data_IF_668994824635
#
_entry.id   IF_668994824635
#
_cell.length_a   1.000
_cell.length_b   1.000
_cell.length_c   1.000
_cell.angle_alpha   90.00
_cell.angle_beta   90.00
_cell.angle_gamma   90.00
#
_symmetry.space_group_name_H-M   'P 1'
#
loop_
_entity.id
_entity.type
_entity.pdbx_description
1 polymer ?
#
# COMPACT_ATOMS: atom_id res chain seq x y z
N UNK A 1 -5.96 22.05 -7.03
CA UNK A 1 -4.29 21.25 -6.98
C UNK A 1 -4.77 20.21 -5.90
N UNK A 2 -4.24 18.70 -6.53
CA UNK A 2 -4.76 17.52 -6.40
C UNK A 2 -4.08 17.48 -4.82
N UNK A 3 -3.58 18.40 -3.79
CA UNK A 3 -3.62 18.72 -2.05
C UNK A 3 -3.91 19.74 -1.70
N UNK A 4 -5.12 19.52 -1.51
CA UNK A 4 -5.36 20.82 -0.54
C UNK A 4 -4.38 21.32 0.47
N UNK A 5 -4.86 22.15 0.86
CA UNK A 5 -3.91 23.21 2.22
C UNK A 5 -3.96 22.10 2.87
N UNK A 6 -4.73 21.70 3.56
CA UNK A 6 -4.60 20.27 5.28
C UNK A 6 -3.92 19.53 4.86
N UNK A 7 -3.96 18.84 3.76
CA UNK A 7 -2.83 17.23 2.66
C UNK A 7 -1.62 17.64 2.86
N UNK A 8 -1.37 18.90 2.35
CA UNK A 8 -0.15 19.54 2.10
C UNK A 8 0.71 19.75 3.70
N UNK A 9 -0.14 20.49 4.50
CA UNK A 9 0.52 20.13 5.96
C UNK A 9 0.86 18.99 6.53
N UNK A 10 -0.42 18.22 6.17
CA UNK A 10 0.28 16.60 7.03
C UNK A 10 0.97 16.53 6.44
N UNK A 11 1.52 16.18 5.12
CA UNK A 11 2.40 15.68 4.20
C UNK A 11 3.85 16.08 4.53
N UNK A 12 3.63 17.73 4.87
CA UNK A 12 4.78 18.43 5.24
C UNK A 12 5.57 17.85 6.44
N UNK A 13 4.57 17.57 7.72
CA UNK A 13 4.83 17.62 8.90
C UNK A 13 5.32 15.95 8.54
N UNK A 14 4.46 15.25 8.29
CA UNK A 14 4.74 13.90 8.50
C UNK A 14 6.55 13.44 8.10
N UNK A 15 6.22 14.03 6.99
CA UNK A 15 7.84 14.20 6.13
C UNK A 15 8.70 14.39 7.40
N UNK A 16 8.82 16.00 7.64
CA UNK A 16 9.91 16.11 8.86
C UNK A 16 9.38 15.83 10.00
N UNK A 17 8.75 15.13 10.29
CA UNK A 17 8.86 13.76 11.84
C UNK A 17 9.22 12.72 11.68
N UNK A 18 9.31 12.15 10.21
CA UNK A 18 9.93 11.30 9.52
C UNK A 18 11.60 11.13 9.82
N UNK A 19 11.70 12.35 8.73
CA UNK A 19 12.99 12.89 9.14
C UNK A 19 14.03 12.85 10.04
N UNK A 20 13.10 13.83 11.05
CA UNK A 20 13.83 13.36 12.35
C UNK A 20 14.08 12.98 13.28
N UNK A 21 12.77 11.55 13.00
CA UNK A 21 13.45 10.38 13.67
C UNK A 21 14.40 9.53 13.03
N UNK A 22 14.38 9.27 11.68
CA UNK A 22 15.29 8.53 10.90
C UNK A 22 16.72 9.25 11.21
N UNK A 23 16.98 10.65 11.31
CA UNK A 23 18.27 11.09 12.01
C UNK A 23 18.72 10.83 13.12
N UNK A 24 17.81 10.39 14.19
CA UNK A 24 18.50 9.87 15.43
C UNK A 24 19.71 8.70 15.30
N UNK A 25 19.64 7.81 14.24
CA UNK A 25 20.55 7.25 13.56
C UNK A 25 22.29 7.52 13.90
N UNK A 26 21.75 9.10 14.00
CA UNK A 26 23.15 9.82 14.22
C UNK A 26 23.22 10.86 15.24
N UNK A 27 23.27 10.18 16.52
CA UNK A 27 22.87 10.99 17.70
C UNK A 27 24.07 12.32 17.98
N UNK A 28 25.09 12.18 17.36
CA UNK A 28 26.00 13.22 18.25
C UNK A 28 26.38 14.46 17.43
N UNK A 29 25.40 14.35 16.41
CA UNK A 29 25.42 16.00 15.90
C UNK A 29 23.83 16.83 15.63
N UNK A 30 23.88 17.71 16.14
CA UNK A 30 22.62 18.68 16.14
C UNK A 30 21.99 18.62 14.74
N UNK A 31 20.72 18.54 14.32
CA UNK A 31 19.99 18.53 13.36
C UNK A 31 19.38 20.11 13.24
N UNK A 32 19.84 20.71 12.26
CA UNK A 32 19.06 21.73 12.21
C UNK A 32 18.49 22.45 10.72
N UNK A 33 17.21 22.02 10.18
CA UNK A 33 16.41 22.28 8.69
C UNK A 33 15.17 21.67 8.70
N UNK A 34 14.42 22.24 8.09
CA UNK A 34 13.30 22.29 7.36
C UNK A 34 13.06 21.26 6.02
N UNK A 35 14.69 20.27 5.78
CA UNK A 35 15.10 19.96 4.48
C UNK A 35 14.30 18.80 4.43
N UNK A 36 14.48 17.79 5.95
CA UNK A 36 13.48 16.01 5.47
C UNK A 36 12.18 16.45 5.01
N UNK A 37 11.33 17.61 5.40
CA UNK A 37 9.90 17.70 5.12
C UNK A 37 9.77 18.24 3.51
N UNK A 38 10.72 19.20 3.03
CA UNK A 38 10.94 19.83 1.91
C UNK A 38 11.12 18.39 0.71
N UNK A 39 12.08 17.71 1.02
CA UNK A 39 11.71 16.01 0.38
C UNK A 39 10.97 15.43 0.43
N UNK A 40 10.13 14.98 1.70
CA UNK A 40 8.62 14.56 1.64
C UNK A 40 8.01 15.15 0.75
N UNK A 41 7.51 16.45 0.44
CA UNK A 41 7.19 17.42 -0.60
C UNK A 41 7.35 17.15 -1.97
N UNK A 42 8.80 17.28 -2.08
CA UNK A 42 9.48 16.99 -3.42
C UNK A 42 9.21 15.77 -4.00
N UNK A 43 8.79 14.63 -3.52
CA UNK A 43 8.24 13.14 -3.13
C UNK A 43 6.83 13.15 -3.55
N UNK A 44 6.16 13.96 -3.05
CA UNK A 44 4.85 14.10 -3.41
C UNK A 44 4.23 14.80 -4.60
N UNK A 45 5.22 15.86 -4.86
CA UNK A 45 4.94 16.48 -6.01
C UNK A 45 5.56 15.67 -7.69
N UNK A 46 6.54 14.89 -7.23
CA UNK A 46 6.94 13.55 -7.96
C UNK A 46 5.83 12.34 -8.60
N UNK A 47 4.77 12.25 -7.40
CA UNK A 47 4.37 11.31 -7.66
C UNK A 47 3.16 11.79 -8.19
N UNK A 48 2.75 12.79 -8.20
CA UNK A 48 1.43 13.33 -8.57
C UNK A 48 1.67 13.61 -10.35
N UNK A 49 2.87 14.45 -10.53
CA UNK A 49 3.88 14.64 -12.07
C UNK A 49 4.66 14.51 -12.17
N UNK A 50 4.84 13.12 -12.34
CA UNK A 50 6.30 12.39 -12.61
C UNK A 50 7.12 12.56 -13.86
N UNK A 51 6.24 13.49 -14.79
CA UNK A 51 6.77 13.85 -15.61
C UNK A 51 6.55 15.46 -16.51
N UNK A 52 6.57 16.23 -15.45
CA UNK A 52 6.89 17.69 -15.25
C UNK A 52 7.88 17.76 -15.59
N UNK A 53 8.62 19.02 -16.20
CA UNK A 53 9.91 20.01 -15.92
C UNK A 53 10.22 20.46 -14.95
N UNK A 54 11.12 19.93 -14.54
CA UNK A 54 11.75 20.72 -13.13
C UNK A 54 12.73 20.75 -13.77
N UNK A 55 13.96 22.82 -13.37
CA UNK A 55 14.74 22.77 -13.64
C UNK A 55 15.43 23.06 -12.93
N UNK A 56 16.47 22.00 -12.84
CA UNK A 56 17.71 22.29 -11.91
C UNK A 56 18.70 22.65 -12.19
N UNK A 57 18.85 23.94 -11.74
CA UNK A 57 19.47 25.32 -12.32
C UNK A 57 19.17 25.63 -14.23
N UNK A 58 19.78 24.87 -15.30
CA UNK A 58 19.35 25.06 -16.57
C UNK A 58 18.91 23.99 -17.19
N UNK A 59 19.01 22.84 -16.75
CA UNK A 59 18.59 21.62 -16.90
C UNK A 59 17.80 20.86 -16.88
N UNK A 60 16.79 20.95 -17.85
CA UNK A 60 15.17 20.06 -17.65
C UNK A 60 15.44 19.08 -17.29
N UNK A 61 15.14 18.69 -16.23
CA UNK A 61 14.51 16.84 -16.17
C UNK A 61 13.38 16.89 -15.17
N UNK A 62 12.77 15.58 -15.63
CA UNK A 62 11.42 15.18 -15.16
C UNK A 62 11.55 14.99 -13.84
N UNK A 63 10.70 15.57 -13.23
CA UNK A 63 10.36 15.49 -11.81
C UNK A 63 10.63 13.97 -11.15
N UNK A 64 9.92 12.98 -11.73
CA UNK A 64 11.11 11.54 -11.09
C UNK A 64 12.15 11.38 -11.11
N UNK A 65 12.67 11.58 -11.89
CA UNK A 65 14.34 11.51 -12.24
C UNK A 65 15.16 12.78 -11.22
N UNK A 66 14.78 13.10 -10.84
CA UNK A 66 15.33 14.48 -9.86
C UNK A 66 15.27 14.20 -8.27
N UNK A 67 13.85 13.30 -8.01
CA UNK A 67 13.55 12.63 -6.83
C UNK A 67 14.65 11.56 -6.61
N UNK A 68 14.17 10.27 -7.58
CA UNK A 68 15.55 9.25 -7.64
C UNK A 68 16.93 9.29 -7.58
N UNK A 69 16.99 10.74 -8.65
CA UNK A 69 18.54 10.92 -7.91
C UNK A 69 18.90 11.45 -6.86
N UNK A 70 18.00 12.50 -6.33
CA UNK A 70 18.36 12.95 -5.04
C UNK A 70 17.88 11.48 -3.97
N UNK A 71 16.90 10.91 -3.98
CA UNK A 71 17.24 9.13 -2.98
C UNK A 71 18.26 8.51 -3.09
N UNK A 72 19.03 8.43 -4.04
CA UNK A 72 20.01 7.36 -4.79
C UNK A 72 21.26 8.47 -3.59
N UNK A 73 21.32 9.39 -3.74
CA UNK A 73 22.59 10.16 -3.46
C UNK A 73 22.51 10.01 -1.68
N UNK A 74 21.45 10.15 -1.26
CA UNK A 74 21.05 10.46 0.05
C UNK A 74 21.38 9.22 0.82
N UNK A 75 21.20 7.90 -0.16
CA UNK A 75 21.39 6.64 0.56
C UNK A 75 22.93 6.58 0.17
N UNK A 76 23.46 6.96 -0.72
CA UNK A 76 24.85 6.46 -1.01
C UNK A 76 25.67 7.32 -0.14
N UNK A 77 25.21 8.53 0.36
CA UNK A 77 26.06 9.68 1.47
C UNK A 77 25.58 9.09 2.72
N UNK A 78 24.32 8.18 3.43
CA UNK A 78 24.54 8.01 4.64
C UNK A 78 25.06 6.70 4.77
N UNK A 79 25.55 5.80 3.94
CA UNK A 79 26.36 4.78 3.25
C UNK A 79 28.01 4.78 3.97
N UNK A 80 28.37 6.02 2.90
CA UNK A 80 29.72 6.18 3.11
C UNK A 80 30.03 6.81 4.66
N UNK A 81 29.29 7.75 5.23
CA UNK A 81 29.27 7.80 6.52
C UNK A 81 29.50 9.31 6.64
N UNK A 82 29.81 10.34 5.11
CA UNK A 82 30.03 11.54 5.23
C UNK A 82 29.06 12.51 5.22
N UNK A 83 28.92 13.52 6.38
CA UNK A 83 28.08 14.10 6.73
C UNK A 83 26.20 13.58 6.77
N UNK A 84 26.33 12.54 7.66
CA UNK A 84 25.64 10.78 7.49
C UNK A 84 24.15 11.91 7.93
N UNK A 85 24.43 12.83 9.20
CA UNK A 85 23.20 13.24 9.49
C UNK A 85 21.83 13.85 8.28
N UNK A 86 22.66 14.81 7.70
CA UNK A 86 22.04 14.98 6.43
C UNK A 86 20.70 14.14 5.48
N UNK A 87 22.06 12.75 5.20
CA UNK A 87 21.48 12.32 4.76
C UNK A 87 20.35 11.34 5.27
N UNK A 88 20.23 10.76 6.24
CA UNK A 88 19.45 10.29 7.21
C UNK A 88 18.50 11.28 7.07
N UNK A 89 18.13 12.46 7.34
CA UNK A 89 17.12 13.22 7.56
C UNK A 89 16.45 13.32 6.31
N UNK A 90 17.05 13.51 4.89
CA UNK A 90 16.13 13.42 3.81
C UNK A 90 16.22 12.16 3.40
N UNK A 91 16.49 11.00 3.65
CA UNK A 91 16.02 9.73 3.86
C UNK A 91 14.91 9.70 4.41
N UNK A 92 14.32 9.79 5.81
CA UNK A 92 13.67 10.41 6.27
C UNK A 92 12.15 10.94 6.06
N UNK A 93 12.56 11.61 5.37
CA UNK A 93 11.60 12.84 4.77
C UNK A 93 11.24 12.09 3.64
N UNK A 94 12.11 11.47 3.25
CA UNK A 94 11.74 10.59 1.43
C UNK A 94 10.51 9.36 2.10
N UNK A 95 10.51 8.48 2.75
CA UNK A 95 10.36 7.45 3.63
C UNK A 95 9.01 8.28 4.48
N UNK A 96 8.84 9.20 5.30
CA UNK A 96 7.30 9.69 5.43
C UNK A 96 7.00 10.33 4.45
N UNK A 97 7.25 10.92 3.58
CA UNK A 97 6.10 11.54 2.36
C UNK A 97 5.76 10.24 1.37
N UNK A 98 6.60 9.39 1.07
CA UNK A 98 6.05 8.40 0.69
C UNK A 98 4.74 7.45 1.50
N UNK A 99 5.31 7.21 2.62
CA UNK A 99 3.75 6.88 3.94
C UNK A 99 2.65 7.43 3.53
N UNK A 100 3.02 8.88 3.64
CA UNK A 100 1.86 9.56 3.83
C UNK A 100 0.75 9.92 2.46
N UNK A 101 1.35 9.70 1.19
CA UNK A 101 0.94 10.04 0.25
C UNK A 101 0.14 8.30 0.00
N UNK A 102 0.99 7.25 0.30
CA UNK A 102 -0.05 5.80 0.07
C UNK A 102 -0.98 6.02 1.05
N UNK A 103 -0.90 6.54 2.28
CA UNK A 103 -1.81 6.38 3.05
C UNK A 103 -3.34 7.45 2.97
N UNK A 104 -3.05 8.46 2.18
CA UNK A 104 -4.08 9.32 1.44
C UNK A 104 -4.85 8.40 0.35
N UNK A 105 -3.66 7.76 -0.25
CA UNK A 105 -4.60 7.22 -1.95
C UNK A 105 -5.17 5.82 -1.10
N UNK A 106 -4.92 5.16 -0.12
CA UNK A 106 -5.77 4.22 0.52
C UNK A 106 -7.11 3.97 1.12
N UNK A 107 -6.52 5.66 1.85
CA UNK A 107 -8.34 6.55 2.21
C UNK A 107 -8.78 7.05 0.75
N UNK A 108 -8.34 6.94 -0.04
CA UNK A 108 -9.19 8.35 -0.84
C UNK A 108 -10.52 7.47 -1.37
N UNK A 109 -11.58 8.17 -1.22
CA UNK A 109 -13.19 7.53 -2.23
C UNK A 109 -13.47 6.48 -2.79
N UNK A 110 -12.58 7.12 -4.42
CA UNK A 110 -12.45 6.05 -4.77
C UNK A 110 -12.06 4.96 -4.59
N UNK A 111 -10.83 4.29 -4.10
CA UNK A 111 -10.74 3.05 -3.25
C UNK A 111 -11.62 2.18 -2.35
N UNK A 112 -12.40 2.85 -1.85
CA UNK A 112 -13.18 2.80 -0.51
C UNK A 112 -14.43 2.63 -1.51
N UNK A 113 -15.12 2.88 -2.56
CA UNK A 113 -16.21 2.74 -3.39
C UNK A 113 -15.60 1.39 -4.21
N UNK A 114 -14.52 1.49 -5.12
CA UNK A 114 -14.06 -0.11 -5.08
C UNK A 114 -13.93 -0.69 -4.21
N UNK A 115 -13.91 -1.07 -3.21
CA UNK A 115 -13.68 -2.00 -2.21
C UNK A 115 -15.09 -2.68 -2.13
N UNK A 116 -15.84 -1.39 -1.92
CA UNK A 116 -17.62 -1.49 -1.50
C UNK A 116 -18.13 -2.15 -2.47
N UNK A 117 -18.09 -1.57 -3.76
CA UNK A 117 -19.00 -1.93 -5.12
C UNK A 117 -18.11 -3.55 -5.93
N UNK A 118 -17.04 -3.93 -4.67
CA UNK A 118 -16.49 -5.03 -5.15
C UNK A 118 -17.59 -6.24 -5.06
N UNK A 119 -17.80 -7.00 -5.87
CA UNK A 119 -18.99 -7.87 -6.50
C UNK A 119 -19.54 -8.76 -4.83
N UNK A 120 -19.89 -8.50 -3.96
CA UNK A 120 -20.32 -9.39 -2.81
C UNK A 120 -20.49 -10.76 -3.36
N UNK A 121 -19.97 -11.95 -3.53
CA UNK A 121 -20.50 -12.91 -4.14
C UNK A 121 -21.84 -13.29 -3.39
N UNK A 122 -23.37 -12.55 -4.13
CA UNK A 122 -24.56 -13.18 -3.51
C UNK A 122 -24.70 -14.98 -3.70
N UNK A 123 -24.29 -15.64 -2.81
CA UNK A 123 -24.22 -16.88 -2.68
C UNK A 123 -25.90 -17.21 -2.11
N UNK A 124 -26.21 -17.69 -3.55
CA UNK A 124 -27.86 -18.00 -4.07
C UNK A 124 -28.22 -19.42 -3.36
N UNK A 125 -29.73 -19.33 -2.96
CA UNK A 125 -29.95 -21.27 -2.45
C UNK A 125 -30.15 -22.14 -4.02
N UNK A 126 -29.29 -21.49 -5.32
CA UNK A 126 -29.35 -22.38 -6.20
C UNK A 126 -27.41 -22.81 -5.97
N UNK A 127 -26.66 -22.01 -5.41
CA UNK A 127 -25.09 -22.39 -5.63
C UNK A 127 -25.24 -23.30 -4.53
N UNK A 128 -25.62 -23.36 -3.49
CA UNK A 128 -26.00 -24.45 -2.74
C UNK A 128 -26.23 -25.94 -2.94
N UNK A 129 -27.41 -25.47 -3.49
CA UNK A 129 -28.36 -26.89 -4.36
C UNK A 129 -27.33 -27.55 -5.37
N UNK A 130 -25.81 -26.35 -5.96
CA UNK A 130 -25.40 -26.84 -6.66
C UNK A 130 -24.01 -27.91 -6.12
N UNK A 131 -23.36 -27.10 -4.82
CA UNK A 131 -22.67 -27.65 -3.92
C UNK A 131 -22.74 -29.32 -3.84
N UNK A 132 -24.37 -29.46 -2.96
CA UNK A 132 -24.57 -30.20 -2.51
C UNK A 132 -24.18 -31.52 -3.52
N UNK A 133 -24.72 -31.31 -4.96
CA UNK A 133 -24.64 -32.59 -6.00
C UNK A 133 -23.55 -32.96 -6.47
N UNK A 134 -22.24 -32.14 -5.32
CA UNK A 134 -21.03 -32.46 -5.85
C UNK A 134 -20.69 -34.39 -5.70
N UNK A 135 -20.39 -35.22 -6.30
CA UNK A 135 -20.14 -36.67 -6.31
C UNK A 135 -18.88 -36.66 -5.37
N UNK A 136 -19.58 -37.08 -4.07
CA UNK A 136 -17.88 -37.28 -3.47
C UNK A 136 -17.10 -38.49 -3.67
N UNK A 137 -17.83 -39.41 -4.09
CA UNK A 137 -16.94 -40.45 -4.94
C UNK A 137 -15.40 -40.29 -5.75
N UNK A 138 -15.90 -39.52 -6.77
CA UNK A 138 -14.59 -38.69 -7.53
C UNK A 138 -13.71 -37.67 -6.53
N UNK A 139 -14.01 -37.37 -5.18
CA UNK A 139 -12.95 -36.52 -4.63
C UNK A 139 -11.96 -37.31 -4.29
N UNK A 140 -10.55 -36.63 -4.62
CA UNK A 140 -9.27 -37.16 -3.31
C UNK A 140 -9.83 -37.36 -2.05
N UNK A 141 -8.71 -37.65 -1.54
CA UNK A 141 -9.61 -37.82 0.45
C UNK A 141 -9.33 -36.71 1.07
N UNK A 142 -7.83 -35.90 0.76
CA UNK A 142 -7.78 -34.61 1.08
C UNK A 142 -9.02 -33.34 1.15
N UNK A 143 -9.36 -33.35 -0.52
CA UNK A 143 -10.50 -32.86 -0.37
C UNK A 143 -12.03 -32.82 0.04
N UNK A 144 -11.89 -34.17 0.19
CA UNK A 144 -13.39 -34.68 0.69
C UNK A 144 -13.60 -34.67 2.49
N UNK A 145 -12.69 -34.50 2.59
CA UNK A 145 -12.45 -34.30 4.11
C UNK A 145 -12.58 -32.28 4.23
N UNK A 146 -11.93 -31.53 3.64
CA UNK A 146 -12.26 -30.27 3.30
C UNK A 146 -13.81 -29.75 2.65
N UNK A 147 -14.23 -30.80 2.33
CA UNK A 147 -15.24 -30.67 1.57
C UNK A 147 -16.35 -30.66 2.41
N UNK A 148 -16.11 -31.38 3.10
CA UNK A 148 -17.27 -32.13 4.49
C UNK A 148 -17.06 -30.91 4.99
N UNK A 149 -15.86 -30.39 5.98
CA UNK A 149 -15.85 -29.85 6.86
C UNK A 149 -16.86 -28.19 6.23
N UNK A 150 -16.61 -27.82 5.11
CA UNK A 150 -17.10 -26.60 4.99
C UNK A 150 -18.38 -26.83 4.66
N UNK A 151 -18.74 -28.05 3.75
CA UNK A 151 -20.20 -28.03 4.09
C UNK A 151 -20.97 -28.15 5.64
N UNK A 152 -20.59 -28.96 6.32
CA UNK A 152 -20.70 -29.06 8.00
C UNK A 152 -20.71 -27.79 8.30
N UNK A 153 -20.08 -26.54 8.04
CA UNK A 153 -20.09 -25.05 8.19
C UNK A 153 -21.44 -24.44 8.00
N UNK A 154 -21.59 -24.31 6.67
CA UNK A 154 -23.10 -24.38 5.77
C UNK A 154 -24.16 -24.62 6.52
N UNK A 155 -23.91 -25.89 7.24
CA UNK A 155 -25.45 -26.51 7.67
C UNK A 155 -25.52 -25.93 9.11
N UNK A 156 -24.51 -25.45 10.17
CA UNK A 156 -24.33 -24.88 11.02
C UNK A 156 -24.68 -22.86 11.07
N UNK A 157 -24.21 -22.73 10.16
CA UNK A 157 -23.63 -21.67 10.47
C UNK A 157 -24.72 -20.44 9.07
N UNK A 158 -24.91 -21.10 8.19
CA UNK A 158 -25.78 -21.08 7.00
C UNK A 158 -24.91 -20.23 5.66
N UNK A 159 -24.98 -20.38 4.40
CA UNK A 159 -24.04 -20.04 3.51
C UNK A 159 -23.50 -18.59 3.65
N UNK A 160 -24.27 -17.58 4.61
CA UNK A 160 -23.38 -16.63 4.50
C UNK A 160 -22.14 -16.66 5.26
N UNK A 161 -22.00 -18.28 6.06
CA UNK A 161 -21.05 -18.03 7.13
C UNK A 161 -19.51 -18.56 6.13
N UNK A 162 -19.73 -18.71 4.74
CA UNK A 162 -18.33 -18.85 4.06
C UNK A 162 -17.73 -17.81 3.53
N UNK A 163 -15.78 -18.32 3.77
CA UNK A 163 -15.28 -17.29 3.31
C UNK A 163 -15.38 -17.04 1.41
N UNK A 164 -14.35 -16.17 1.27
CA UNK A 164 -14.32 -16.39 -0.48
C UNK A 164 -13.53 -17.52 -0.80
N UNK A 165 -12.84 -17.84 0.22
CA UNK A 165 -11.98 -19.41 -0.11
C UNK A 165 -12.78 -20.48 0.04
N UNK A 166 -13.39 -20.62 1.02
CA UNK A 166 -14.52 -21.61 1.03
C UNK A 166 -15.14 -21.83 -0.10
N UNK A 167 -15.84 -20.75 -1.07
CA UNK A 167 -16.95 -20.52 -1.70
C UNK A 167 -15.73 -21.04 -3.21
N UNK A 168 -14.81 -20.47 -3.52
CA UNK A 168 -13.75 -21.09 -4.21
C UNK A 168 -13.60 -22.42 -4.18
N UNK A 169 -13.05 -22.85 -3.39
CA UNK A 169 -13.64 -24.67 -3.26
C UNK A 169 -14.39 -25.16 -3.53
N UNK A 170 -15.99 -24.89 -2.91
CA UNK A 170 -16.98 -25.64 -3.29
C UNK A 170 -17.16 -25.33 -5.05
N UNK A 171 -16.97 -24.01 -5.63
CA UNK A 171 -17.43 -23.97 -7.35
C UNK A 171 -16.45 -24.69 -7.78
N UNK A 172 -15.05 -24.98 -7.52
CA UNK A 172 -13.92 -25.89 -8.38
C UNK A 172 -14.82 -26.90 -8.81
N UNK A 173 -15.59 -27.53 -7.28
CA UNK A 173 -15.68 -28.97 -7.77
C UNK A 173 -17.41 -29.18 -8.33
N UNK A 174 -17.84 -28.11 -8.22
CA UNK A 174 -19.65 -28.33 -8.46
C UNK A 174 -19.63 -27.49 -10.20
N UNK A 175 -18.71 -27.04 -10.90
CA UNK A 175 -18.87 -26.65 -12.16
C UNK A 175 -18.50 -27.74 -13.65
N UNK A 176 -19.33 -29.35 -12.94
CA UNK A 176 -19.21 -30.74 -13.64
C UNK A 176 -20.76 -30.41 -14.37
#
# INVERSE_FOLDING_TARGET
ARLGGRRFIGLYLTSGIAGAVLSLMTPNVAIIGASGAVFGVMLGYAHYWPRDLVYVFFLPMEARWLVVLMTVMSLFGAWQGQGGIAHFAHLGGFAGGFLYVRWMELRSPAVQFRTAAAPTPKTSTADLDRWRRVPLDTLHPVNREEYERVMAKVELAGVASLTPDERAFLDRFSAG
#
